data_IF_724652121504
#
_entry.id   IF_724652121504
#
_cell.length_a   1.000
_cell.length_b   1.000
_cell.length_c   1.000
_cell.angle_alpha   90.00
_cell.angle_beta   90.00
_cell.angle_gamma   90.00
#
_symmetry.space_group_name_H-M   'P 1'
#
loop_
_entity.id
_entity.type
_entity.pdbx_description
1 polymer ?
#
# COMPACT_ATOMS: atom_id res chain seq x y z
N UNK A 1 19.82 -28.97 2.64
CA UNK A 1 18.74 -27.85 3.24
C UNK A 1 19.69 -26.63 3.28
N UNK A 2 21.21 -26.52 3.37
CA UNK A 2 21.67 -24.83 3.48
C UNK A 2 21.68 -24.23 1.91
N UNK A 3 22.01 -25.26 0.86
CA UNK A 3 21.84 -24.60 -0.35
C UNK A 3 19.81 -23.90 -0.51
N UNK A 4 19.08 -24.62 -0.16
CA UNK A 4 17.87 -23.60 -0.66
C UNK A 4 17.59 -23.00 0.46
N UNK A 5 17.99 -22.76 1.80
CA UNK A 5 17.90 -21.52 2.15
C UNK A 5 18.87 -20.23 1.78
N UNK A 6 20.10 -20.98 0.85
CA UNK A 6 20.60 -19.65 0.43
C UNK A 6 20.18 -18.72 -0.50
N UNK A 7 19.33 -19.68 -1.38
CA UNK A 7 18.54 -19.24 -2.53
C UNK A 7 17.16 -18.63 -2.09
N UNK A 8 16.38 -19.04 -0.98
CA UNK A 8 15.41 -18.26 -0.31
C UNK A 8 15.93 -16.68 0.06
N UNK A 9 16.71 -16.37 0.60
CA UNK A 9 17.22 -15.38 1.20
C UNK A 9 17.83 -14.89 0.10
N UNK A 10 18.21 -15.24 -0.87
CA UNK A 10 18.86 -14.65 -2.18
C UNK A 10 17.52 -14.53 -3.13
N UNK A 11 16.30 -15.01 -3.25
CA UNK A 11 15.47 -14.35 -3.77
C UNK A 11 14.26 -13.60 -3.18
N UNK A 12 14.44 -13.34 -1.86
CA UNK A 12 13.99 -12.28 -0.60
C UNK A 12 14.80 -10.93 -0.85
N UNK A 13 15.97 -11.41 -1.01
CA UNK A 13 16.91 -9.65 -0.85
C UNK A 13 16.48 -9.47 -2.19
N UNK A 14 16.47 -10.06 -3.75
CA UNK A 14 16.53 -9.57 -5.07
C UNK A 14 15.07 -8.74 -4.95
N UNK A 15 13.64 -9.37 -4.16
CA UNK A 15 12.51 -8.65 -4.26
C UNK A 15 12.38 -7.34 -3.50
N UNK A 16 13.26 -7.59 -2.15
CA UNK A 16 13.42 -6.38 -1.83
C UNK A 16 13.42 -5.00 -2.11
N UNK A 17 14.89 -5.46 -3.22
CA UNK A 17 15.58 -4.75 -3.54
C UNK A 17 14.59 -4.15 -5.17
N UNK A 18 14.27 -5.33 -5.72
CA UNK A 18 12.86 -4.74 -6.81
C UNK A 18 12.13 -4.07 -6.16
N UNK A 19 11.65 -3.99 -4.96
CA UNK A 19 10.46 -3.04 -4.15
C UNK A 19 10.72 -1.51 -4.13
N UNK A 20 12.34 -1.71 -3.37
CA UNK A 20 13.02 -0.29 -3.26
C UNK A 20 13.24 0.41 -4.29
N UNK A 21 13.48 -0.18 -5.46
CA UNK A 21 14.21 0.51 -6.64
C UNK A 21 12.25 1.03 -7.32
N UNK A 22 11.38 0.16 -7.25
CA UNK A 22 10.12 0.30 -7.47
C UNK A 22 9.40 2.12 -6.77
N UNK A 23 9.62 2.06 -6.05
CA UNK A 23 9.71 3.21 -4.89
C UNK A 23 10.41 4.50 -4.92
N UNK A 24 11.90 4.00 -5.72
CA UNK A 24 12.51 5.41 -5.40
C UNK A 24 12.51 6.39 -6.46
N UNK A 25 11.43 6.00 -7.60
CA UNK A 25 11.15 6.32 -8.84
C UNK A 25 10.41 7.71 -8.59
N UNK A 26 9.07 7.27 -7.87
CA UNK A 26 8.30 7.70 -7.61
C UNK A 26 8.42 9.09 -6.41
N UNK A 27 9.03 8.33 -5.29
CA UNK A 27 9.23 9.09 -4.45
C UNK A 27 10.20 10.34 -4.80
N UNK A 28 11.05 10.23 -5.98
CA UNK A 28 11.76 11.05 -5.90
C UNK A 28 11.32 12.05 -7.21
N UNK A 29 9.87 11.70 -7.99
CA UNK A 29 9.32 12.20 -8.51
C UNK A 29 8.43 13.23 -7.98
N UNK A 30 7.79 12.71 -6.84
CA UNK A 30 7.58 13.61 -5.90
C UNK A 30 8.16 14.84 -4.98
N UNK A 31 9.43 14.64 -4.33
CA UNK A 31 10.40 15.18 -3.56
C UNK A 31 10.50 16.48 -5.08
N UNK A 32 10.97 16.35 -6.04
CA UNK A 32 10.96 17.29 -6.75
C UNK A 32 9.93 18.05 -7.22
N UNK A 33 8.57 17.37 -7.42
CA UNK A 33 7.41 18.32 -7.48
C UNK A 33 7.30 19.44 -6.22
N UNK A 34 7.19 18.66 -4.78
CA UNK A 34 7.08 19.44 -3.98
C UNK A 34 8.38 20.54 -4.07
N UNK A 35 9.74 20.03 -4.09
CA UNK A 35 10.81 21.71 -4.63
C UNK A 35 10.43 22.94 -5.19
N UNK A 36 9.99 21.82 -6.77
CA UNK A 36 9.68 22.89 -7.96
C UNK A 36 8.35 24.21 -7.57
N UNK A 37 7.16 23.68 -6.61
CA UNK A 37 6.16 24.67 -6.07
C UNK A 37 6.97 25.54 -5.34
N UNK A 38 7.49 24.55 -4.36
CA UNK A 38 8.53 25.82 -3.12
C UNK A 38 9.21 26.92 -3.78
N UNK A 39 9.84 27.01 -4.70
CA UNK A 39 10.78 26.99 -5.68
C UNK A 39 9.86 28.46 -6.26
N UNK A 40 8.81 27.96 -7.09
CA UNK A 40 8.39 28.89 -7.96
C UNK A 40 6.93 30.06 -6.80
N UNK A 41 7.09 29.40 -5.51
CA UNK A 41 6.16 30.07 -4.54
C UNK A 41 7.73 31.23 -3.85
N UNK A 42 8.59 31.45 -3.45
CA UNK A 42 9.81 31.56 -3.02
C UNK A 42 10.15 32.67 -4.53
N UNK A 43 9.89 32.52 -5.57
CA UNK A 43 10.90 33.83 -6.41
C UNK A 43 9.73 34.60 -7.40
N UNK A 44 8.03 33.95 -7.39
CA UNK A 44 7.48 34.44 -8.32
C UNK A 44 5.87 35.15 -6.86
N UNK A 45 6.23 34.59 -5.77
CA UNK A 45 4.85 34.91 -5.64
C UNK A 45 4.89 36.54 -5.14
N UNK A 46 6.04 37.05 -4.70
CA UNK A 46 6.44 37.81 -3.83
C UNK A 46 6.10 39.16 -5.30
N UNK A 47 6.74 38.43 -6.40
CA UNK A 47 6.47 39.52 -7.65
C UNK A 47 4.99 39.51 -8.40
N UNK A 48 4.46 38.46 -8.32
CA UNK A 48 2.58 38.44 -8.30
C UNK A 48 2.13 39.33 -7.87
N UNK A 49 2.23 39.43 -6.30
CA UNK A 49 1.68 39.67 -5.07
C UNK A 49 2.00 41.49 -4.99
N UNK A 50 2.25 41.52 -5.96
CA UNK A 50 2.97 43.24 -6.12
C UNK A 50 2.00 43.15 -7.06
N UNK A 51 1.77 42.74 -8.60
CA UNK A 51 1.53 43.21 -9.91
C UNK A 51 -0.04 43.13 -9.63
N UNK A 52 -0.45 41.74 -8.90
CA UNK A 52 -2.28 41.61 -8.79
C UNK A 52 -2.94 42.50 -7.68
N UNK A 53 -4.21 42.95 -8.30
CA UNK A 53 -4.71 43.64 -7.44
C UNK A 53 -5.75 42.73 -7.36
N UNK A 54 -5.54 42.16 -5.81
CA UNK A 54 -6.75 41.26 -4.69
C UNK A 54 -8.42 41.36 -5.55
N UNK A 55 -8.90 42.86 -5.95
CA UNK A 55 -10.13 43.39 -5.96
C UNK A 55 -10.27 42.57 -7.76
N UNK A 56 -9.63 42.85 -8.19
CA UNK A 56 -10.00 42.10 -9.42
C UNK A 56 -9.96 40.45 -9.58
N UNK A 57 -8.94 39.90 -8.84
CA UNK A 57 -9.15 38.27 -8.99
C UNK A 57 -10.65 38.13 -7.93
N UNK A 58 -11.08 38.66 -7.10
CA UNK A 58 -12.24 38.56 -6.49
C UNK A 58 -13.65 38.55 -7.64
N UNK A 59 -13.79 39.13 -8.50
CA UNK A 59 -14.53 39.35 -9.79
C UNK A 59 -14.06 37.95 -10.66
N UNK A 60 -12.95 37.16 -10.36
CA UNK A 60 -13.02 35.70 -11.23
C UNK A 60 -12.85 34.72 -10.51
N UNK A 61 -14.30 33.84 -9.70
CA UNK A 61 -14.10 33.76 -8.26
C UNK A 61 -13.03 32.49 -8.27
N UNK A 62 -13.21 31.76 -9.77
CA UNK A 62 -11.82 30.52 -9.82
C UNK A 62 -10.83 30.98 -9.51
N UNK A 63 -10.02 31.93 -10.16
CA UNK A 63 -8.82 32.36 -10.19
C UNK A 63 -9.03 33.24 -8.51
N UNK A 64 -9.27 33.47 -7.90
CA UNK A 64 -9.69 34.00 -6.34
C UNK A 64 -9.49 32.32 -5.54
N UNK A 65 -9.78 31.38 -5.65
CA UNK A 65 -9.31 30.13 -5.44
C UNK A 65 -8.68 29.15 -5.31
N UNK A 66 -7.70 29.49 -6.76
CA UNK A 66 -6.50 29.24 -7.16
C UNK A 66 -5.38 30.17 -6.84
N UNK A 67 -5.58 31.35 -6.26
CA UNK A 67 -4.35 32.07 -5.88
C UNK A 67 -4.48 32.14 -4.30
N UNK A 68 -5.73 31.90 -3.28
CA UNK A 68 -5.60 31.31 -2.22
C UNK A 68 -5.26 29.52 -1.63
N UNK A 69 -5.16 29.47 -2.79
CA UNK A 69 -4.64 28.05 -2.39
C UNK A 69 -3.28 28.02 -2.75
N UNK A 70 -2.62 28.75 -3.65
CA UNK A 70 -0.68 29.13 -3.85
C UNK A 70 -0.72 29.90 -2.46
N UNK A 71 -1.36 30.97 -2.17
CA UNK A 71 -1.17 31.69 -0.97
C UNK A 71 -0.74 31.04 0.28
N UNK A 72 -1.87 30.04 0.79
CA UNK A 72 -2.19 28.94 1.73
C UNK A 72 -1.27 27.71 1.65
N UNK A 73 -0.68 27.35 0.05
CA UNK A 73 -0.18 26.29 0.21
C UNK A 73 0.77 25.37 1.47
N UNK A 74 1.19 26.26 2.16
CA UNK A 74 2.21 25.56 3.45
C UNK A 74 1.47 25.48 4.38
N UNK A 75 0.21 26.11 4.41
CA UNK A 75 -0.74 26.18 5.61
C UNK A 75 -1.29 24.82 5.18
N UNK A 76 -1.94 24.53 4.12
CA UNK A 76 -2.73 23.72 3.78
C UNK A 76 -1.80 22.15 4.01
N UNK A 77 -0.73 22.44 3.75
CA UNK A 77 0.46 21.24 3.53
C UNK A 77 0.80 20.84 4.68
N UNK A 78 1.09 21.46 6.09
CA UNK A 78 1.18 21.84 7.43
C UNK A 78 -0.04 20.97 7.38
N UNK A 79 -1.33 21.68 7.62
CA UNK A 79 -2.96 21.39 7.93
C UNK A 79 -2.60 19.63 7.45
N UNK A 80 -2.94 19.45 6.25
CA UNK A 80 -2.76 18.24 5.39
C UNK A 80 -2.19 16.82 6.48
N UNK A 81 -0.47 17.27 6.76
CA UNK A 81 0.02 17.27 7.29
C UNK A 81 0.12 16.25 8.93
N UNK A 82 -0.50 17.17 9.84
CA UNK A 82 -1.42 17.18 10.71
C UNK A 82 -2.48 16.05 10.85
N UNK A 83 -3.16 16.32 9.71
CA UNK A 83 -4.69 15.54 9.79
C UNK A 83 -3.93 13.71 9.69
N UNK A 84 -3.19 13.72 8.77
CA UNK A 84 -2.48 12.41 8.60
C UNK A 84 -1.78 11.68 9.76
N UNK A 85 -1.23 12.04 10.44
CA UNK A 85 -0.68 12.32 11.66
C UNK A 85 -1.63 11.98 12.79
N UNK A 86 -2.67 12.41 12.58
CA UNK A 86 -4.12 12.10 13.64
C UNK A 86 -4.90 10.89 13.58
N UNK A 87 -4.76 10.99 11.98
CA UNK A 87 -5.82 9.70 11.43
C UNK A 87 -4.65 8.27 11.90
N UNK A 88 -3.17 9.03 11.73
CA UNK A 88 -2.18 7.37 11.68
C UNK A 88 -2.43 6.92 13.20
N UNK A 89 -2.08 8.33 13.93
CA UNK A 89 -1.91 8.01 15.24
C UNK A 89 -3.47 7.60 16.36
N UNK A 90 -4.52 8.10 15.81
CA UNK A 90 -6.39 7.40 16.08
C UNK A 90 -6.26 6.06 15.49
N UNK A 91 -5.78 5.49 14.11
CA UNK A 91 -5.74 4.30 13.61
C UNK A 91 -4.95 3.36 14.43
N UNK A 92 -3.75 4.00 14.81
CA UNK A 92 -2.50 3.26 15.96
C UNK A 92 -3.16 2.64 17.12
N UNK A 93 -4.26 3.72 17.53
CA UNK A 93 -4.62 3.64 19.15
C UNK A 93 -5.83 2.63 19.07
N UNK A 94 -6.87 2.62 18.04
CA UNK A 94 -7.69 1.96 18.05
C UNK A 94 -7.24 0.20 18.04
N UNK A 95 -6.27 -0.22 16.66
CA UNK A 95 -5.37 -1.17 16.86
C UNK A 95 -4.80 -1.56 17.94
N UNK A 96 -4.07 -1.04 18.83
CA UNK A 96 -3.86 -1.39 19.75
C UNK A 96 -4.68 -2.16 20.96
N UNK A 97 -5.47 -1.97 20.76
CA UNK A 97 -6.85 -2.58 21.41
C UNK A 97 -7.83 -3.61 21.08
N UNK A 98 -7.30 -4.09 19.58
CA UNK A 98 -7.82 -5.16 18.93
C UNK A 98 -7.22 -6.38 18.80
N UNK A 99 -7.42 -7.72 18.93
CA UNK A 99 -6.38 -9.01 18.81
C UNK A 99 -5.92 -8.93 17.23
N UNK A 100 -4.74 -9.32 16.67
CA UNK A 100 -4.08 -9.52 15.57
C UNK A 100 -4.78 -9.68 14.94
N UNK A 101 -5.75 -10.87 15.08
CA UNK A 101 -6.69 -11.05 14.09
C UNK A 101 -7.72 -10.48 13.54
N UNK A 102 -8.62 -9.58 14.45
CA UNK A 102 -9.72 -8.91 14.25
C UNK A 102 -8.99 -7.56 13.23
N UNK A 103 -7.39 -7.21 13.92
CA UNK A 103 -6.66 -6.10 12.78
C UNK A 103 -6.48 -6.65 11.58
N UNK A 104 -6.30 -7.71 10.98
CA UNK A 104 -5.69 -8.31 10.01
C UNK A 104 -7.24 -8.57 8.74
N UNK A 105 -8.18 -8.84 9.78
CA UNK A 105 -9.13 -9.20 8.99
C UNK A 105 -10.04 -7.94 8.59
N UNK A 106 -9.91 -6.77 9.93
CA UNK A 106 -10.38 -5.56 8.85
C UNK A 106 -9.34 -4.78 7.82
N UNK A 107 -8.51 -5.25 8.05
CA UNK A 107 -7.12 -4.57 6.88
C UNK A 107 -7.70 -5.25 5.28
N UNK A 108 -8.19 -6.93 5.48
CA UNK A 108 -8.64 -7.08 4.35
C UNK A 108 -10.03 -6.56 4.31
N UNK A 109 -10.92 -5.88 5.17
CA UNK A 109 -12.23 -5.53 4.76
C UNK A 109 -12.07 -3.96 3.86
N UNK A 110 -10.75 -3.67 4.10
CA UNK A 110 -10.55 -2.32 3.16
C UNK A 110 -10.59 -2.66 2.25
N UNK A 111 -11.58 -1.10 1.20
CA UNK A 111 -11.66 -1.67 -0.54
C UNK A 111 -10.64 -1.10 -1.36
N UNK A 112 -9.37 -0.72 -0.95
CA UNK A 112 -7.88 -0.38 -1.66
C UNK A 112 -6.90 -1.19 -1.33
N UNK A 113 -6.82 -1.59 0.13
CA UNK A 113 -5.62 -2.11 0.35
C UNK A 113 -5.80 -3.97 0.73
N UNK A 114 -7.55 -4.27 0.74
CA UNK A 114 -7.55 -5.29 1.63
C UNK A 114 -7.66 -6.66 0.47
N UNK A 115 -7.35 -6.28 -0.77
CA UNK A 115 -7.36 -6.93 -1.72
C UNK A 115 -5.98 -7.47 -1.70
N UNK A 116 -5.00 -6.49 -1.77
CA UNK A 116 -3.39 -6.72 -1.29
C UNK A 116 -3.18 -7.44 -0.29
N UNK A 117 -3.40 -7.22 0.56
CA UNK A 117 -3.61 -7.38 1.85
C UNK A 117 -3.81 -8.78 1.95
N UNK A 118 -4.61 -9.56 1.67
CA UNK A 118 -5.44 -10.73 1.95
C UNK A 118 -4.07 -11.68 0.86
N UNK A 119 -3.98 -10.50 -0.29
CA UNK A 119 -2.67 -11.85 -1.43
C UNK A 119 -1.74 -12.04 -0.78
N UNK A 120 -0.84 -10.95 0.05
CA UNK A 120 0.12 -10.94 1.02
C UNK A 120 0.19 -12.07 2.35
N UNK A 121 -0.92 -11.72 2.94
CA UNK A 121 -1.29 -13.09 3.67
C UNK A 121 -1.12 -14.24 3.58
N UNK A 122 -2.15 -14.76 2.15
CA UNK A 122 -2.18 -15.90 1.21
C UNK A 122 -1.08 -16.28 0.53
N UNK A 123 0.06 -15.31 0.62
CA UNK A 123 1.22 -16.23 0.05
C UNK A 123 2.13 -16.33 1.05
N UNK A 124 2.74 -15.59 2.13
CA UNK A 124 2.55 -15.54 3.10
C UNK A 124 2.52 -17.48 3.91
N UNK A 125 1.58 -17.17 3.52
CA UNK A 125 1.41 -18.56 4.58
C UNK A 125 1.42 -19.82 3.65
N UNK A 126 1.06 -20.31 2.11
CA UNK A 126 1.08 -20.95 1.57
C UNK A 126 2.46 -21.42 1.46
N UNK A 127 3.61 -20.19 1.60
CA UNK A 127 5.05 -20.42 1.63
C UNK A 127 5.68 -21.05 2.74
N UNK A 128 4.79 -20.23 3.83
CA UNK A 128 5.65 -21.12 5.22
C UNK A 128 4.80 -22.61 5.36
N UNK A 129 3.65 -23.18 4.82
CA UNK A 129 2.75 -24.16 4.94
C UNK A 129 3.81 -25.22 3.83
N UNK A 130 4.03 -24.69 2.82
CA UNK A 130 4.87 -25.60 1.35
C UNK A 130 6.07 -26.06 2.45
N UNK A 131 7.17 -25.27 2.86
CA UNK A 131 8.37 -25.32 3.48
C UNK A 131 7.83 -26.38 4.60
N UNK A 132 7.29 -26.29 5.85
CA UNK A 132 7.05 -27.50 6.60
C UNK A 132 6.50 -28.77 5.88
N UNK A 133 5.79 -28.72 5.12
CA UNK A 133 4.65 -29.84 4.46
C UNK A 133 5.85 -30.83 3.55
N UNK A 134 6.93 -29.81 2.57
CA UNK A 134 8.18 -30.20 1.76
C UNK A 134 9.07 -30.71 2.85
N UNK A 135 9.20 -30.42 3.65
CA UNK A 135 10.18 -31.20 4.51
C UNK A 135 10.01 -32.16 5.78
N UNK A 136 8.62 -33.36 5.09
CA UNK A 136 8.03 -34.11 5.92
C UNK A 136 7.42 -34.01 7.11
N UNK A 137 7.29 -32.75 7.60
CA UNK A 137 5.91 -32.61 8.59
C UNK A 137 5.11 -32.62 8.63
N UNK A 138 4.35 -33.55 9.35
CA UNK A 138 2.78 -33.42 10.29
C UNK A 138 2.26 -31.87 9.71
N UNK A 139 0.49 -31.70 9.54
CA UNK A 139 -0.01 -30.53 9.74
C UNK A 139 0.29 -30.30 11.54
N UNK A 140 0.10 -31.36 12.55
CA UNK A 140 0.31 -30.83 13.58
C UNK A 140 1.70 -30.50 14.29
N UNK A 141 2.48 -30.98 13.47
CA UNK A 141 4.06 -30.89 13.78
C UNK A 141 4.39 -29.03 13.26
N UNK A 142 3.59 -28.86 12.02
CA UNK A 142 3.68 -27.47 11.54
C UNK A 142 3.09 -26.59 12.37
N UNK A 143 1.86 -27.03 12.80
CA UNK A 143 1.17 -26.10 13.95
C UNK A 143 1.82 -25.51 15.20
N UNK A 144 2.26 -26.78 15.82
CA UNK A 144 3.30 -26.53 16.74
C UNK A 144 4.73 -25.88 17.03
N UNK A 145 5.24 -25.46 15.60
CA UNK A 145 6.19 -24.92 15.17
C UNK A 145 6.07 -23.47 15.16
N UNK A 146 4.56 -22.76 14.48
CA UNK A 146 4.25 -21.73 14.22
C UNK A 146 3.86 -20.96 15.47
N UNK A 147 3.68 -21.83 16.93
CA UNK A 147 3.65 -21.53 17.89
C UNK A 147 4.73 -21.04 18.88
N UNK A 148 5.98 -21.50 18.48
CA UNK A 148 7.13 -21.21 18.98
C UNK A 148 7.27 -19.52 19.28
N UNK A 149 8.19 -19.19 20.17
CA UNK A 149 8.81 -18.08 20.48
C UNK A 149 9.49 -17.40 19.35
N UNK A 150 9.74 -16.19 19.16
CA UNK A 150 10.11 -15.79 17.68
C UNK A 150 9.47 -15.20 16.61
N UNK A 151 8.08 -16.31 16.05
CA UNK A 151 7.06 -15.88 15.22
C UNK A 151 6.18 -15.18 15.39
N UNK A 152 5.39 -14.38 13.93
CA UNK A 152 4.52 -13.32 14.29
C UNK A 152 3.11 -13.51 15.23
N UNK A 153 2.89 -12.63 16.46
CA UNK A 153 1.54 -12.95 16.49
C UNK A 153 0.45 -13.25 15.61
N UNK A 154 0.69 -12.97 14.55
CA UNK A 154 -0.40 -13.46 13.69
C UNK A 154 -0.52 -15.29 13.43
N UNK A 155 1.35 -15.47 12.60
CA UNK A 155 1.36 -17.09 13.00
C UNK A 155 1.14 -17.85 13.92
N UNK A 156 1.12 -16.90 15.44
CA UNK A 156 0.74 -17.70 16.47
C UNK A 156 -0.74 -17.81 16.81
N UNK A 157 -1.48 -16.75 16.33
CA UNK A 157 -3.02 -17.41 16.36
C UNK A 157 -3.65 -17.82 15.34
N UNK A 158 -2.85 -17.62 14.19
CA UNK A 158 -3.72 -18.62 12.97
C UNK A 158 -3.33 -20.18 13.61
N UNK A 159 -1.93 -20.18 14.03
CA UNK A 159 -1.80 -21.78 14.53
C UNK A 159 -2.37 -22.49 15.47
N UNK A 160 -2.74 -21.39 16.64
CA UNK A 160 -3.98 -21.63 17.73
C UNK A 160 -5.48 -22.21 17.28
N UNK A 161 -5.93 -21.42 16.13
CA UNK A 161 -7.03 -21.70 15.24
C UNK A 161 -6.93 -23.30 14.44
N UNK A 162 -5.78 -23.24 14.03
CA UNK A 162 -5.28 -24.24 13.10
C UNK A 162 -5.63 -25.49 13.71
N UNK A 163 -4.81 -25.22 15.10
CA UNK A 163 -4.29 -26.86 15.90
C UNK A 163 -6.31 -27.07 16.84
N UNK A 164 -7.19 -26.09 17.21
CA UNK A 164 -8.34 -25.65 17.28
C UNK A 164 -8.95 -27.06 16.80
N UNK A 165 -9.02 -26.42 15.31
CA UNK A 165 -10.41 -27.45 14.53
C UNK A 165 -9.77 -28.31 14.27
N UNK A 166 -8.04 -28.62 13.59
CA UNK A 166 -7.38 -29.90 13.56
C UNK A 166 -8.09 -30.95 14.48
N UNK A 167 -7.88 -30.80 15.81
CA UNK A 167 -8.11 -31.57 17.04
C UNK A 167 -9.57 -31.99 17.03
N UNK A 168 -10.66 -30.72 16.83
CA UNK A 168 -11.62 -31.55 16.45
C UNK A 168 -12.11 -32.12 15.41
N UNK A 169 -10.98 -32.60 14.95
CA UNK A 169 -11.06 -33.33 13.15
C UNK A 169 -11.91 -32.57 12.08
N UNK A 170 -11.87 -31.74 12.19
CA UNK A 170 -11.85 -30.42 10.87
C UNK A 170 -10.62 -31.12 9.60
N UNK A 171 -11.16 -30.65 8.36
CA UNK A 171 -9.88 -30.81 7.35
C UNK A 171 -9.29 -29.69 7.54
N UNK A 172 -7.68 -29.19 6.93
CA UNK A 172 -7.06 -28.62 6.95
C UNK A 172 -7.60 -27.57 6.16
N UNK A 173 -8.16 -27.52 5.12
CA UNK A 173 -8.88 -26.96 3.96
C UNK A 173 -9.97 -26.28 5.10
N UNK A 174 -11.07 -26.64 5.55
CA UNK A 174 -11.93 -26.12 6.60
C UNK A 174 -11.74 -25.06 7.47
N UNK A 175 -10.38 -25.57 8.46
CA UNK A 175 -9.96 -24.68 9.31
C UNK A 175 -9.61 -23.45 8.76
N UNK A 176 -8.67 -23.54 7.53
CA UNK A 176 -8.20 -22.15 6.67
C UNK A 176 -9.55 -21.38 6.42
N UNK A 177 -10.25 -22.21 5.83
CA UNK A 177 -11.80 -21.18 5.28
C UNK A 177 -12.57 -20.26 6.42
N UNK A 178 -12.71 -21.26 7.47
CA UNK A 178 -13.29 -20.24 8.72
C UNK A 178 -12.89 -19.32 9.13
N UNK A 179 -11.24 -19.06 8.90
CA UNK A 179 -10.41 -18.05 8.99
C UNK A 179 -10.67 -16.80 8.42
N UNK A 180 -11.43 -17.09 6.97
CA UNK A 180 -11.61 -15.75 6.43
C UNK A 180 -10.37 -14.62 5.90
N UNK A 181 -9.40 -15.27 5.76
CA UNK A 181 -8.06 -14.73 6.21
C UNK A 181 -7.67 -14.64 4.68
N UNK A 182 -7.20 -15.81 3.73
CA UNK A 182 -6.74 -16.61 2.94
C UNK A 182 -8.02 -16.33 1.60
N UNK A 183 -7.81 -16.08 0.33
CA UNK A 183 -8.39 -16.61 -0.62
C UNK A 183 -8.73 -17.72 -1.31
N UNK A 184 -9.94 -17.60 -1.53
CA UNK A 184 -10.89 -18.55 -1.81
C UNK A 184 -9.82 -19.29 -2.60
N UNK A 185 -9.21 -19.12 -3.86
CA UNK A 185 -8.32 -20.20 -4.53
C UNK A 185 -7.27 -20.76 -4.41
N UNK A 186 -6.76 -20.09 -3.06
CA UNK A 186 -5.72 -20.54 -1.99
C UNK A 186 -6.20 -22.18 -1.09
N UNK A 187 -7.92 -22.17 -1.02
CA UNK A 187 -8.15 -22.95 0.48
C UNK A 187 -8.59 -23.99 -1.12
N UNK A 188 -9.45 -24.21 -2.41
CA UNK A 188 -9.64 -24.69 -3.15
C UNK A 188 -8.12 -25.95 -3.64
N UNK A 189 -7.17 -24.99 -3.87
CA UNK A 189 -5.87 -25.84 -3.61
C UNK A 189 -5.41 -26.10 -2.63
N UNK A 190 -5.41 -25.99 -1.54
CA UNK A 190 -5.39 -27.10 -0.31
C UNK A 190 -6.04 -28.14 -0.29
N UNK A 191 -7.77 -28.09 -0.25
CA UNK A 191 -8.52 -28.81 -0.59
C UNK A 191 -7.89 -29.96 -1.20
N UNK A 192 -7.61 -29.91 -2.99
CA UNK A 192 -7.02 -30.71 -3.97
C UNK A 192 -6.04 -31.22 -3.43
N UNK A 193 -4.74 -30.44 -3.12
CA UNK A 193 -3.89 -31.13 -2.88
C UNK A 193 -3.98 -31.57 -1.04
N UNK A 194 -5.02 -31.69 -0.20
CA UNK A 194 -4.95 -32.71 1.06
C UNK A 194 -5.83 -33.62 0.27
N UNK A 195 -6.44 -34.30 -0.97
CA UNK A 195 -6.66 -35.19 -1.69
C UNK A 195 -5.72 -36.13 -2.40
N UNK A 196 -4.60 -34.95 -3.33
CA UNK A 196 -3.67 -35.81 -4.02
C UNK A 196 -2.52 -36.39 -3.48
N UNK A 197 -2.41 -35.90 -2.00
CA UNK A 197 -1.43 -35.78 -1.30
C UNK A 197 -0.35 -35.05 -2.09
N UNK A 198 0.08 -34.02 -2.60
CA UNK A 198 1.04 -32.98 -3.13
C UNK A 198 0.76 -31.72 -2.88
N UNK A 199 0.37 -31.51 -1.44
CA UNK A 199 -0.27 -30.39 -0.95
C UNK A 199 1.12 -29.46 -0.85
N UNK A 200 2.48 -29.66 -0.10
CA UNK A 200 3.70 -28.73 -0.57
C UNK A 200 4.05 -28.19 -2.03
N UNK A 201 3.98 -29.30 -2.74
CA UNK A 201 4.60 -28.77 -4.40
C UNK A 201 3.38 -27.77 -4.58
N UNK A 202 2.14 -28.00 -4.52
CA UNK A 202 1.08 -27.23 -4.98
C UNK A 202 0.91 -26.56 -4.50
N UNK A 203 1.06 -26.36 -2.98
CA UNK A 203 1.61 -24.81 -2.34
C UNK A 203 2.33 -23.68 -2.47
N UNK A 204 3.74 -24.75 -2.57
CA UNK A 204 4.99 -23.27 -3.67
C UNK A 204 5.02 -23.22 -4.43
N UNK A 205 4.22 -23.80 -5.84
CA UNK A 205 3.96 -23.26 -7.04
C UNK A 205 3.02 -22.09 -6.77
N UNK A 206 1.49 -22.07 -5.85
CA UNK A 206 0.81 -20.98 -5.32
C UNK A 206 1.41 -19.88 -5.13
N UNK A 207 2.69 -20.09 -4.11
CA UNK A 207 3.05 -18.94 -3.48
C UNK A 207 3.85 -18.30 -4.17
N UNK A 208 4.38 -19.00 -5.33
CA UNK A 208 5.64 -17.87 -5.84
C UNK A 208 4.12 -17.16 -7.15
N UNK A 209 3.34 -17.93 -7.32
CA UNK A 209 2.50 -17.03 -8.37
C UNK A 209 2.21 -16.06 -7.56
N UNK A 210 1.64 -16.00 -6.56
CA UNK A 210 0.55 -14.97 -5.62
C UNK A 210 1.92 -13.77 -5.09
N UNK A 211 2.71 -14.00 -4.80
CA UNK A 211 4.29 -12.89 -5.33
C UNK A 211 4.51 -12.43 -6.08
N UNK A 212 4.01 -12.88 -7.50
CA UNK A 212 4.03 -11.78 -8.85
C UNK A 212 2.88 -11.56 -9.10
N UNK A 213 1.97 -11.91 -9.07
CA UNK A 213 0.73 -10.86 -9.06
C UNK A 213 0.54 -10.26 -7.93
N UNK A 214 1.09 -9.73 -6.83
CA UNK A 214 1.32 -8.72 -5.75
C UNK A 214 2.21 -7.78 -6.37
N UNK A 215 3.42 -8.28 -6.65
CA UNK A 215 4.37 -7.38 -7.01
C UNK A 215 3.87 -6.51 -7.96
N UNK A 216 3.01 -7.42 -9.79
CA UNK A 216 2.77 -6.73 -10.45
C UNK A 216 1.38 -5.34 -10.53
N UNK A 217 0.92 -6.27 -8.98
CA UNK A 217 -0.60 -5.12 -8.79
C UNK A 217 -0.14 -3.65 -8.13
N UNK A 218 1.40 -3.98 -7.20
CA UNK A 218 1.95 -2.94 -7.02
C UNK A 218 2.44 -1.99 -8.39
N UNK A 219 3.04 -2.69 -9.02
CA UNK A 219 3.66 -2.20 -10.32
C UNK A 219 2.43 -1.38 -10.96
N UNK A 220 1.49 -1.55 -11.18
CA UNK A 220 0.32 -0.93 -12.00
C UNK A 220 -0.09 0.17 -10.91
N UNK A 221 -0.37 -0.34 -9.56
CA UNK A 221 -0.41 1.42 -9.19
C UNK A 221 0.34 2.40 -8.83
N UNK A 222 2.02 1.91 -8.71
CA UNK A 222 2.98 2.59 -9.11
C UNK A 222 2.95 4.01 -10.52
N UNK A 223 2.11 3.03 -11.37
CA UNK A 223 2.65 3.10 -12.52
C UNK A 223 1.36 4.62 -13.22
N UNK A 224 0.59 4.48 -12.35
CA UNK A 224 -0.40 5.86 -12.16
C UNK A 224 -0.02 6.70 -11.45
N UNK A 225 0.74 7.08 -10.46
CA UNK A 225 1.45 7.86 -9.92
C UNK A 225 2.03 8.76 -10.85
N UNK A 226 2.25 8.31 -12.13
CA UNK A 226 3.13 9.50 -12.98
C UNK A 226 2.47 10.16 -13.95
N UNK A 227 1.35 9.69 -14.53
CA UNK A 227 0.58 10.59 -15.03
C UNK A 227 -0.71 11.35 -14.59
N UNK A 228 -0.91 11.14 -13.00
CA UNK A 228 -1.54 11.76 -12.07
C UNK A 228 -0.97 13.10 -11.51
N UNK A 229 0.70 12.80 -11.55
CA UNK A 229 1.81 14.09 -10.68
C UNK A 229 2.07 15.02 -12.19
N UNK A 230 2.10 14.20 -13.52
CA UNK A 230 1.99 15.06 -14.46
C UNK A 230 1.08 15.69 -15.18
N UNK A 231 -0.22 15.50 -14.76
CA UNK A 231 -1.61 16.10 -14.62
C UNK A 231 -1.19 17.49 -13.15
N UNK A 232 -1.46 17.27 -12.55
CA UNK A 232 -1.02 18.19 -11.14
C UNK A 232 -0.34 19.26 -11.73
N UNK A 233 0.99 19.04 -12.18
CA UNK A 233 2.24 19.72 -12.96
C UNK A 233 1.41 20.85 -14.35
N UNK A 234 1.22 20.21 -14.33
CA UNK A 234 0.36 20.74 -15.87
C UNK A 234 -0.77 21.62 -15.75
N UNK A 235 -1.63 21.24 -14.45
CA UNK A 235 -2.47 22.25 -13.56
C UNK A 235 -1.84 23.06 -13.32
N UNK A 236 -0.57 23.36 -12.20
CA UNK A 236 -0.31 23.87 -11.64
C UNK A 236 0.66 25.43 -12.69
N UNK A 237 1.02 25.04 -14.09
CA UNK A 237 1.86 25.92 -14.78
C UNK A 237 0.70 26.32 -15.36
N UNK A 238 -0.61 25.69 -15.89
CA UNK A 238 -1.68 26.73 -16.50
C UNK A 238 -2.74 28.01 -16.20
N UNK A 239 -2.19 27.04 -14.41
CA UNK A 239 -3.28 28.08 -13.16
C UNK A 239 -2.31 29.62 -13.37
N UNK A 240 -0.78 29.42 -13.03
CA UNK A 240 -0.21 30.28 -12.71
C UNK A 240 -0.18 31.28 -14.20
N UNK A 241 -0.19 30.48 -15.53
CA UNK A 241 0.19 31.00 -16.61
C UNK A 241 -1.50 32.12 -16.63
N UNK A 242 -2.30 31.37 -16.16
CA UNK A 242 -3.98 32.11 -16.05
C UNK A 242 -3.79 33.70 -14.97
N UNK A 243 -2.94 33.26 -13.87
CA UNK A 243 -2.97 34.62 -12.69
C UNK A 243 -2.01 35.47 -13.51
N UNK A 244 -0.85 35.25 -14.32
CA UNK A 244 0.40 36.29 -14.89
C UNK A 244 -0.91 37.02 -15.92
N UNK A 245 -1.53 36.51 -17.38
CA UNK A 245 -2.09 37.03 -18.08
C UNK A 245 -3.51 37.63 -17.85
N UNK A 246 -3.92 37.80 -16.54
CA UNK A 246 -5.08 38.71 -16.06
C UNK A 246 -4.90 39.82 -15.86
N UNK A 247 -3.76 40.81 -15.33
CA UNK A 247 -3.28 41.83 -15.45
C UNK A 247 -3.21 42.47 -16.81
N UNK A 248 -2.85 41.81 -17.81
CA UNK A 248 -2.19 42.27 -19.12
C UNK A 248 -4.13 42.38 -19.57
N UNK A 249 -4.61 41.15 -19.78
CA UNK A 249 -6.16 41.53 -20.42
C UNK A 249 -7.07 42.47 -19.75
N UNK A 250 -7.07 43.06 -18.42
CA UNK A 250 -7.72 43.72 -17.90
C UNK A 250 -6.97 45.24 -18.19
N UNK A 251 -5.63 45.29 -18.56
CA UNK A 251 -5.28 46.86 -18.99
C UNK A 251 -6.20 46.69 -20.78
N UNK A 252 -5.77 45.79 -21.40
CA UNK A 252 -6.26 45.96 -22.72
C UNK A 252 -7.83 46.16 -23.65
N UNK A 253 -8.85 45.96 -21.92
CA UNK A 253 -9.82 45.55 -22.09
C UNK A 253 -10.64 46.91 -21.29
N UNK A 254 -9.67 48.09 -21.04
CA UNK A 254 -10.47 49.17 -19.96
C UNK A 254 -10.55 50.60 -21.53
N UNK A 255 -10.94 49.93 -22.44
CA UNK A 255 -10.84 51.41 -23.46
C UNK A 255 -12.23 51.31 -23.68
#
# INVERSE_FOLDING_TARGET
>A
ACASIGEFLTRKQKQQKKMQQMMMYPAFLFTFVIGMVLCIRMLLLDQLSSMVQEEQLKQSGFLYWIWLGFQNLPQLALGFLIVLLIIIFAVRLYWKRKSTYDQFRMLISLPVIGKSAQQYVTFLYAREFSYFLGNGQSLLSMVSELKKEGTSALSKMIAQKLEEQLIQGESFSTALEKMKLFRQEFIWLVLEGEKTRQLDVQLQVYADQMLDEFTQGIEKKIKWIQPLLLMGIGFLIVSMYLILLLPTLTMIGGN
#
